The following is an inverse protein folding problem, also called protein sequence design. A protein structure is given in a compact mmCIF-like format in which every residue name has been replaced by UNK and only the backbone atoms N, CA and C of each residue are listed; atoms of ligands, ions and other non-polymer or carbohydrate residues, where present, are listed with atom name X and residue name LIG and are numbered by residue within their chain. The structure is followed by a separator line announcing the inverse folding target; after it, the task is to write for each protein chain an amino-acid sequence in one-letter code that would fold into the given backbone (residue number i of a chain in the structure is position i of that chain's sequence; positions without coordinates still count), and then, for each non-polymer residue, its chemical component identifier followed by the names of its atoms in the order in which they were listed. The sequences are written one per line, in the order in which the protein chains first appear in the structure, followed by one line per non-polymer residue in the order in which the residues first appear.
data_IF_263282740018
#
_entry.id   IF_263282740018
#
_cell.length_a   1.000
_cell.length_b   1.000
_cell.length_c   1.000
_cell.angle_alpha   90.00
_cell.angle_beta   90.00
_cell.angle_gamma   90.00
#
_symmetry.space_group_name_H-M   'P 1'
#
loop_
_entity.id
_entity.type
_entity.pdbx_description
1 polymer ?
#
# COMPACT_ATOMS: atom_id res chain seq x y z
N UNK A 1 31.97 -75.44 30.59
CA UNK A 1 32.47 -74.39 30.49
C UNK A 1 31.96 -74.45 29.35
N UNK A 2 30.58 -72.94 29.42
CA UNK A 2 30.32 -71.96 28.84
C UNK A 2 30.44 -70.77 28.79
N UNK A 3 30.55 -70.13 27.57
CA UNK A 3 31.38 -68.83 27.47
C UNK A 3 29.60 -67.80 27.34
N UNK A 4 29.59 -67.22 28.29
CA UNK A 4 28.76 -66.03 28.24
C UNK A 4 28.86 -64.54 26.97
N UNK A 5 28.77 -64.39 25.70
CA UNK A 5 29.21 -63.01 25.26
C UNK A 5 28.02 -62.38 25.56
N UNK A 6 28.39 -61.27 26.72
CA UNK A 6 27.27 -59.87 26.62
C UNK A 6 27.35 -59.40 25.47
N UNK A 7 26.31 -59.32 24.23
CA UNK A 7 26.06 -58.05 22.94
C UNK A 7 26.09 -56.45 24.16
N UNK A 8 26.61 -55.64 24.30
CA UNK A 8 26.86 -54.44 24.06
C UNK A 8 25.61 -53.66 23.03
N UNK A 9 24.35 -53.47 23.38
CA UNK A 9 23.80 -52.69 22.71
C UNK A 9 23.59 -51.03 22.82
N UNK A 10 24.32 -50.14 21.96
CA UNK A 10 24.97 -49.08 21.59
C UNK A 10 23.33 -48.67 20.92
N UNK A 11 22.64 -47.73 21.97
CA UNK A 11 21.48 -47.06 21.34
C UNK A 11 21.89 -45.54 21.17
N UNK A 12 22.67 -45.29 19.89
CA UNK A 12 22.28 -43.64 18.88
C UNK A 12 20.98 -43.15 19.24
N UNK A 13 20.99 -42.24 20.24
CA UNK A 13 20.12 -41.30 20.35
C UNK A 13 20.25 -40.02 18.96
N UNK A 14 19.85 -40.03 17.97
CA UNK A 14 19.54 -39.30 17.28
C UNK A 14 18.65 -38.09 17.92
N UNK A 15 19.33 -36.85 18.39
CA UNK A 15 19.04 -36.18 19.03
C UNK A 15 18.48 -34.72 17.11
N UNK A 16 17.26 -34.52 17.24
CA UNK A 16 16.40 -34.41 15.90
C UNK A 16 16.71 -32.83 16.49
N UNK A 17 17.46 -31.74 15.95
CA UNK A 17 17.61 -30.22 16.37
C UNK A 17 16.69 -30.18 15.00
N UNK A 18 15.34 -29.93 15.32
CA UNK A 18 14.55 -29.19 14.79
C UNK A 18 15.05 -27.55 14.80
N UNK A 19 15.66 -27.49 13.75
CA UNK A 19 15.77 -26.03 13.74
C UNK A 19 14.55 -24.87 12.57
N UNK A 20 13.79 -24.82 14.00
CA UNK A 20 12.31 -23.77 13.58
C UNK A 20 12.78 -22.54 12.99
N UNK A 21 12.58 -22.79 11.54
CA UNK A 21 13.01 -21.35 10.65
C UNK A 21 11.89 -20.36 11.47
N UNK A 22 12.12 -19.41 12.31
CA UNK A 22 11.67 -18.51 12.62
C UNK A 22 10.73 -17.78 11.11
N UNK A 23 9.62 -18.27 10.18
CA UNK A 23 9.13 -17.39 8.98
C UNK A 23 9.70 -15.94 9.49
N UNK A 24 9.70 -14.92 9.18
CA UNK A 24 9.74 -13.42 9.69
C UNK A 24 8.26 -13.45 9.18
N UNK A 25 7.34 -12.91 10.95
CA UNK A 25 6.20 -12.30 11.25
C UNK A 25 6.08 -11.29 9.94
N UNK A 26 5.15 -11.54 9.00
CA UNK A 26 5.10 -10.06 7.92
C UNK A 26 3.05 -9.92 8.14
N UNK A 27 2.37 -9.25 7.96
CA UNK A 27 1.47 -8.83 8.23
C UNK A 27 0.90 -8.86 6.77
N UNK A 28 0.43 -9.58 6.02
CA UNK A 28 0.15 -10.20 4.84
C UNK A 28 0.93 -10.99 4.15
N UNK A 29 0.79 -11.04 3.22
CA UNK A 29 2.11 -12.86 2.02
C UNK A 29 3.22 -11.22 1.90
N UNK A 30 4.57 -11.49 2.41
CA UNK A 30 5.66 -10.92 1.82
C UNK A 30 5.35 -9.10 2.56
N UNK A 31 4.77 -8.87 3.26
CA UNK A 31 5.09 -7.70 4.21
C UNK A 31 4.21 -6.42 4.04
N UNK A 32 3.84 -6.24 2.48
CA UNK A 32 3.83 -5.44 1.53
C UNK A 32 2.22 -5.15 1.18
N UNK A 33 1.46 -4.19 1.25
CA UNK A 33 0.11 -3.97 0.62
C UNK A 33 -0.20 -4.08 -0.75
N UNK A 34 -1.09 -4.21 -1.29
CA UNK A 34 -2.01 -4.53 -2.61
C UNK A 34 -1.72 -2.74 -3.60
N UNK A 35 -2.35 -1.90 -2.20
CA UNK A 35 -2.58 -0.64 -2.52
C UNK A 35 -0.59 0.16 -1.94
N UNK A 36 -0.35 1.52 -2.57
CA UNK A 36 0.68 2.02 -2.02
C UNK A 36 0.19 2.79 -0.80
N UNK A 37 0.18 2.48 0.19
CA UNK A 37 -0.34 3.16 1.08
C UNK A 37 0.19 4.72 0.81
N UNK A 38 -0.43 5.89 1.62
CA UNK A 38 -0.03 7.31 1.33
C UNK A 38 0.21 7.82 0.00
N UNK A 39 0.00 7.10 -1.09
CA UNK A 39 -0.07 8.06 -2.34
C UNK A 39 -0.59 9.35 -2.80
N UNK A 40 -1.89 9.13 -2.52
CA UNK A 40 -3.54 10.56 -2.31
C UNK A 40 -2.67 11.20 -1.10
N UNK A 41 -3.17 12.05 -1.59
CA UNK A 41 -2.85 13.82 -0.89
C UNK A 41 -3.99 14.74 -1.15
N UNK A 42 -3.75 16.03 -1.53
CA UNK A 42 -4.63 16.98 -1.77
C UNK A 42 -5.55 16.35 -3.12
N UNK A 43 -7.05 16.75 -3.20
CA UNK A 43 -7.68 16.79 -4.39
C UNK A 43 -8.15 15.37 -4.70
N UNK A 44 -8.41 14.35 -3.71
CA UNK A 44 -8.58 13.28 -3.76
C UNK A 44 -9.94 12.69 -3.78
N UNK A 45 -10.86 13.58 -3.18
CA UNK A 45 -12.56 13.51 -3.60
C UNK A 45 -12.78 14.54 -4.38
N UNK A 46 -11.98 14.93 -5.71
CA UNK A 46 -12.73 16.03 -6.25
C UNK A 46 -12.64 15.90 -7.97
N UNK A 47 -13.61 15.29 -8.48
CA UNK A 47 -13.63 14.80 -9.55
C UNK A 47 -13.66 16.05 -10.54
N UNK A 48 -12.56 16.07 -12.02
CA UNK A 48 -12.68 17.56 -12.54
C UNK A 48 -14.58 17.06 -13.78
N UNK A 49 -14.52 18.46 -14.86
CA UNK A 49 -14.86 18.21 -15.20
C UNK A 49 -14.89 16.92 -16.47
N UNK A 50 -15.61 16.68 -17.44
CA UNK A 50 -15.77 15.37 -18.25
C UNK A 50 -14.42 15.79 -19.33
N UNK A 51 -13.90 14.64 -19.93
CA UNK A 51 -12.29 14.75 -19.99
C UNK A 51 -11.87 13.34 -19.98
N UNK A 52 -10.23 13.75 -20.52
CA UNK A 52 -9.09 12.91 -20.04
C UNK A 52 -8.13 13.61 -18.99
N UNK A 53 -7.67 12.69 -18.40
CA UNK A 53 -7.13 13.41 -17.36
C UNK A 53 -5.21 12.43 -16.71
N UNK A 54 -4.58 12.95 -16.74
CA UNK A 54 -3.61 12.34 -16.38
C UNK A 54 -2.76 12.71 -14.94
N UNK A 55 -1.91 11.44 -14.63
CA UNK A 55 -1.80 11.68 -13.34
C UNK A 55 -0.26 10.60 -13.29
N UNK A 56 0.61 11.36 -12.43
CA UNK A 56 1.81 10.94 -12.64
C UNK A 56 2.34 10.82 -10.83
N UNK A 57 2.36 9.52 -10.59
CA UNK A 57 3.00 9.45 -9.04
C UNK A 57 4.43 9.21 -9.10
N UNK A 58 5.12 9.35 -8.21
CA UNK A 58 7.06 9.17 -8.10
C UNK A 58 6.69 8.73 -6.55
N UNK A 59 7.18 7.91 -6.26
CA UNK A 59 7.52 7.68 -5.15
C UNK A 59 8.89 6.75 -4.57
N UNK A 60 9.23 7.37 -3.72
CA UNK A 60 10.29 6.67 -2.94
C UNK A 60 10.26 6.10 -1.35
N UNK A 61 10.63 5.01 -1.08
CA UNK A 61 10.55 4.14 0.09
C UNK A 61 11.33 3.77 0.63
N UNK A 62 12.32 4.03 1.88
CA UNK A 62 13.08 3.07 2.52
C UNK A 62 12.70 3.12 3.90
N UNK A 63 12.88 1.21 4.19
CA UNK A 63 12.70 1.39 6.12
C UNK A 63 14.23 0.43 6.11
N UNK A 64 14.54 0.60 7.47
CA UNK A 64 15.17 -0.78 8.09
C UNK A 64 15.01 -1.13 9.17
N UNK A 65 14.17 -0.88 9.68
CA UNK A 65 13.26 -1.32 11.18
C UNK A 65 12.03 -2.86 10.45
N UNK A 66 12.11 -3.87 10.96
CA UNK A 66 11.10 -4.96 11.06
C UNK A 66 10.54 -4.62 12.46
N UNK A 67 8.93 -4.52 12.84
CA UNK A 67 8.26 -4.34 13.55
C UNK A 67 7.79 -5.67 13.44
N UNK A 68 7.97 -6.50 15.31
CA UNK A 68 6.64 -7.29 15.84
C UNK A 68 5.39 -7.22 15.70
N UNK A 69 4.32 -8.17 16.17
CA UNK A 69 3.06 -7.78 16.85
C UNK A 69 2.83 -6.78 18.10
N UNK A 70 4.08 -6.46 19.05
CA UNK A 70 4.04 -5.57 20.66
C UNK A 70 4.46 -4.54 19.49
N UNK A 71 4.99 -4.19 18.42
CA UNK A 71 5.61 -2.73 18.14
C UNK A 71 7.01 -2.91 18.20
N UNK A 72 7.60 -3.62 18.57
CA UNK A 72 9.25 -3.34 18.86
C UNK A 72 9.73 -4.07 17.46
N UNK A 73 11.09 -3.42 17.77
CA UNK A 73 12.22 -3.57 16.64
C UNK A 73 12.17 -4.95 16.72
N UNK A 74 12.71 -6.27 15.42
CA UNK A 74 12.73 -7.57 15.41
C UNK A 74 14.40 -7.70 15.85
N UNK A 75 14.95 -8.39 16.03
CA UNK A 75 16.41 -8.76 16.02
C UNK A 75 16.80 -9.24 14.80
N UNK A 76 16.36 -8.43 13.58
CA UNK A 76 16.54 -9.29 12.57
C UNK A 76 17.70 -7.98 11.50
N UNK A 77 18.86 -8.15 10.78
CA UNK A 77 19.20 -7.50 9.64
C UNK A 77 18.09 -6.88 8.63
N UNK A 78 17.52 -6.04 8.51
CA UNK A 78 16.71 -5.74 7.38
C UNK A 78 16.53 -4.63 6.96
N UNK A 79 16.74 -4.12 5.72
CA UNK A 79 16.06 -3.40 4.31
C UNK A 79 15.57 -3.43 3.69
N UNK A 80 14.59 -2.26 3.30
CA UNK A 80 13.45 -2.71 2.04
C UNK A 80 13.90 -1.06 1.17
N UNK A 81 13.96 -0.65 0.31
CA UNK A 81 14.03 -0.08 -0.39
C UNK A 81 13.01 -0.02 -2.11
N UNK A 82 12.06 0.72 -1.99
CA UNK A 82 10.66 0.52 -3.11
C UNK A 82 10.98 2.24 -3.69
N UNK A 83 11.20 1.83 -5.23
CA UNK A 83 10.83 3.51 -5.70
C UNK A 83 10.08 2.94 -6.99
N UNK A 84 8.39 3.88 -7.31
CA UNK A 84 8.23 3.19 -8.53
C UNK A 84 7.43 4.85 -9.03
N UNK A 85 7.42 4.75 -10.10
CA UNK A 85 6.75 5.68 -11.22
C UNK A 85 5.57 5.05 -11.68
N UNK A 86 4.44 5.64 -11.40
CA UNK A 86 2.95 5.03 -11.10
C UNK A 86 1.98 6.27 -11.88
N UNK A 87 1.78 6.23 -13.49
CA UNK A 87 1.05 6.59 -14.32
C UNK A 87 -0.17 6.30 -14.03
N UNK A 88 -1.40 6.85 -14.38
CA UNK A 88 -2.89 7.40 -14.02
C UNK A 88 -3.63 7.63 -14.89
N UNK A 89 -4.50 6.78 -16.05
CA UNK A 89 -5.33 7.63 -16.63
C UNK A 89 -7.03 7.76 -15.91
N UNK A 90 -7.25 8.89 -16.43
CA UNK A 90 -8.81 9.15 -15.95
C UNK A 90 -9.62 9.69 -17.46
N UNK A 91 -10.98 9.07 -17.39
CA UNK A 91 -11.87 9.27 -18.33
C UNK A 91 -12.66 9.70 -17.86
N UNK A 92 -13.36 10.90 -17.55
CA UNK A 92 -14.64 11.27 -16.82
C UNK A 92 -15.77 11.71 -18.06
N UNK A 93 -16.62 10.92 -18.44
CA UNK A 93 -17.50 10.63 -19.30
C UNK A 93 -18.72 12.15 -19.11
N UNK A 94 -19.29 12.23 -19.96
CA UNK A 94 -20.23 13.26 -20.38
C UNK A 94 -21.63 12.65 -19.56
N UNK A 95 -21.44 11.61 -19.30
CA UNK A 95 -22.81 10.82 -18.43
C UNK A 95 -23.10 11.19 -16.95
N UNK A 96 -24.25 10.82 -16.36
CA UNK A 96 -24.42 11.67 -15.02
C UNK A 96 -25.27 10.17 -14.58
N UNK A 97 -24.89 9.46 -13.54
CA UNK A 97 -25.75 8.72 -12.92
C UNK A 97 -25.67 8.85 -10.90
N UNK A 98 -27.46 9.17 -10.93
CA UNK A 98 -27.65 9.76 -9.45
C UNK A 98 -26.92 10.93 -8.99
N UNK A 99 -27.28 11.85 -10.22
CA UNK A 99 -26.48 12.88 -10.31
C UNK A 99 -24.91 13.30 -9.68
N UNK A 100 -24.03 12.34 -9.73
CA UNK A 100 -23.09 12.24 -10.29
C UNK A 100 -21.93 12.35 -11.35
N UNK A 101 -20.86 12.65 -11.45
CA UNK A 101 -20.22 12.45 -12.75
C UNK A 101 -19.96 10.73 -12.89
N UNK A 102 -19.26 10.12 -13.84
CA UNK A 102 -19.34 8.85 -14.41
C UNK A 102 -17.93 9.08 -14.92
N UNK A 103 -16.81 8.41 -13.95
CA UNK A 103 -15.50 8.05 -14.85
C UNK A 103 -14.79 6.81 -14.37
N UNK A 104 -14.07 6.72 -15.34
CA UNK A 104 -13.01 4.78 -15.65
C UNK A 104 -11.51 5.73 -15.28
N UNK A 105 -10.82 4.57 -14.68
CA UNK A 105 -9.19 4.90 -14.41
C UNK A 105 -8.79 3.79 -14.47
N UNK A 106 -7.22 3.88 -14.95
CA UNK A 106 -6.30 2.98 -14.85
C UNK A 106 -5.03 3.07 -14.10
N UNK A 107 -4.60 2.59 -13.54
CA UNK A 107 -3.42 2.76 -12.64
C UNK A 107 -2.61 1.67 -12.76
N UNK A 108 -0.90 2.17 -13.47
CA UNK A 108 0.19 1.30 -14.24
C UNK A 108 1.14 1.35 -13.29
N UNK A 109 1.76 0.57 -12.24
CA UNK A 109 2.73 0.62 -11.23
C UNK A 109 4.03 0.36 -12.14
N UNK A 110 5.28 1.16 -12.20
CA UNK A 110 6.44 0.70 -12.74
C UNK A 110 7.25 0.69 -11.27
N UNK A 111 7.75 -0.38 -10.82
CA UNK A 111 7.84 -0.73 -9.74
C UNK A 111 10.21 -1.04 -9.54
N UNK A 112 10.66 -0.42 -8.79
CA UNK A 112 12.27 -1.22 -8.56
C UNK A 112 12.27 -1.50 -6.84
N UNK A 113 12.08 -2.69 -6.99
CA UNK A 113 12.26 -3.25 -5.36
C UNK A 113 13.64 -3.89 -5.28
N UNK A 114 14.66 -3.43 -3.94
CA UNK A 114 15.24 -4.06 -3.42
C UNK A 114 14.57 -4.42 -1.89
N UNK A 115 15.51 -5.78 -1.40
CA UNK A 115 14.91 -6.08 0.11
C UNK A 115 16.07 -7.06 0.52
N UNK A 116 17.02 -6.46 1.53
CA UNK A 116 17.71 -7.49 2.15
C UNK A 116 17.45 -7.78 3.71
N UNK A 117 17.37 -9.13 3.32
CA UNK A 117 16.97 -9.70 5.19
C UNK A 117 18.21 -10.81 5.68
N UNK A 118 18.86 -10.92 6.83
CA UNK A 118 20.01 -11.57 7.68
C UNK A 118 20.87 -11.99 6.59
N UNK A 119 21.93 -10.65 5.99
CA UNK A 119 22.99 -11.24 4.60
C UNK A 119 21.98 -11.58 3.03
N UNK A 120 20.72 -11.95 2.84
CA UNK A 120 20.35 -12.52 1.54
C UNK A 120 19.87 -10.99 0.90
N UNK A 121 20.24 -10.76 0.02
CA UNK A 121 19.72 -9.46 -0.88
C UNK A 121 19.44 -9.88 -2.01
N UNK A 122 18.02 -9.48 -2.57
CA UNK A 122 17.08 -9.05 -3.85
C UNK A 122 16.94 -7.98 -4.51
N UNK A 123 16.65 -8.02 -5.65
CA UNK A 123 16.24 -7.09 -6.20
C UNK A 123 15.04 -7.73 -7.54
N UNK A 124 13.99 -6.53 -7.65
CA UNK A 124 13.07 -6.46 -8.53
C UNK A 124 12.62 -5.70 -9.24
N UNK A 125 12.66 -5.38 -10.39
CA UNK A 125 12.47 -4.75 -11.66
C UNK A 125 10.98 -4.58 -12.21
N UNK A 126 10.25 -4.00 -12.52
CA UNK A 126 9.18 -4.00 -13.58
C UNK A 126 7.61 -3.76 -13.07
N UNK A 127 6.73 -4.45 -13.99
CA UNK A 127 5.53 -4.05 -13.82
C UNK A 127 4.82 -4.57 -12.36
N UNK A 128 3.76 -3.63 -12.06
CA UNK A 128 3.30 -3.95 -10.29
C UNK A 128 2.09 -4.20 -10.89
N UNK A 129 1.03 -4.74 -9.94
CA UNK A 129 -0.31 -5.02 -9.66
C UNK A 129 -1.22 -3.48 -10.85
N UNK A 130 -1.60 -4.32 -11.78
CA UNK A 130 -2.37 -2.77 -12.11
C UNK A 130 -3.87 -2.50 -11.34
N UNK A 131 -4.39 -1.57 -10.88
CA UNK A 131 -5.38 -1.25 -10.51
C UNK A 131 -6.33 -0.14 -11.66
N UNK A 132 -7.68 -0.66 -11.64
CA UNK A 132 -8.62 0.05 -12.73
C UNK A 132 -9.82 -0.12 -12.04
N UNK A 133 -10.86 0.78 -12.37
CA UNK A 133 -11.90 0.76 -11.89
C UNK A 133 -12.61 1.96 -11.99
N UNK A 134 -14.32 1.61 -12.14
CA UNK A 134 -15.26 2.92 -12.00
C UNK A 134 -15.38 3.75 -11.01
N UNK A 135 -15.74 5.15 -11.15
CA UNK A 135 -15.91 6.31 -10.12
C UNK A 135 -17.32 7.33 -9.98
N UNK A 136 -18.00 7.36 -9.40
CA UNK A 136 -18.77 8.54 -9.61
C UNK A 136 -18.20 9.67 -8.34
N UNK A 137 -18.27 10.74 -9.40
CA UNK A 137 -17.98 12.11 -8.84
C UNK A 137 -19.06 13.04 -8.40
N UNK A 138 -19.41 13.79 -6.81
CA UNK A 138 -20.03 14.67 -6.72
C UNK A 138 -19.46 15.46 -6.15
N UNK A 139 -20.34 16.90 -6.84
CA UNK A 139 -20.00 18.25 -6.17
C UNK A 139 -21.32 18.76 -5.15
N UNK A 140 -20.95 18.48 -3.94
CA UNK A 140 -21.62 19.15 -3.33
C UNK A 140 -22.02 20.93 -2.93
N UNK A 141 -20.90 21.20 -2.95
CA UNK A 141 -20.65 22.84 -2.81
C UNK A 141 -19.42 23.19 -4.05
N UNK A 142 -19.46 24.35 -4.19
CA UNK A 142 -17.86 25.02 -4.47
C UNK A 142 -16.81 24.24 -3.94
N UNK A 143 -16.85 24.16 -2.74
CA UNK A 143 -15.36 23.82 -1.90
C UNK A 143 -15.65 22.29 -1.54
N UNK A 144 -16.87 21.14 -1.53
CA UNK A 144 -16.75 20.12 -1.05
C UNK A 144 -17.40 18.89 -2.34
N UNK A 145 -16.30 18.24 -2.41
CA UNK A 145 -16.55 16.96 -3.76
C UNK A 145 -16.65 15.94 -2.49
N UNK A 146 -17.00 14.62 -3.45
CA UNK A 146 -16.67 13.40 -3.09
C UNK A 146 -16.91 12.68 -3.74
N UNK A 147 -16.03 11.09 -4.23
CA UNK A 147 -15.97 10.17 -4.99
C UNK A 147 -16.47 9.10 -4.40
N UNK A 148 -17.25 8.25 -5.10
CA UNK A 148 -17.25 6.59 -4.53
C UNK A 148 -16.48 5.74 -5.62
N UNK A 149 -15.70 5.09 -5.76
CA UNK A 149 -14.91 4.41 -6.47
C UNK A 149 -15.14 3.09 -6.39
N UNK A 150 -15.00 1.60 -7.42
CA UNK A 150 -14.96 0.41 -6.66
C UNK A 150 -13.60 0.08 -7.55
N UNK A 151 -12.58 0.10 -7.00
CA UNK A 151 -10.92 -0.28 -7.59
C UNK A 151 -10.60 -1.91 -7.72
N UNK A 152 -10.18 -2.25 -8.71
CA UNK A 152 -10.05 -3.53 -8.85
C UNK A 152 -8.76 -3.67 -9.38
N UNK A 153 -8.08 -4.80 -8.28
CA UNK A 153 -6.53 -4.61 -8.60
C UNK A 153 -6.07 -6.34 -8.97
N UNK A 154 -5.07 -6.02 -9.96
CA UNK A 154 -5.00 -7.42 -10.84
C UNK A 154 -3.80 -7.87 -10.67
N UNK A 155 -3.52 -9.62 -10.34
CA UNK A 155 -2.28 -9.96 -9.93
C UNK A 155 -1.11 -9.59 -11.33
N UNK A 156 -0.95 -8.64 -12.17
CA UNK A 156 -0.13 -8.35 -13.24
C UNK A 156 1.10 -7.85 -13.32
N UNK A 157 1.36 -8.18 -11.67
CA UNK A 157 3.19 -7.63 -11.28
C UNK A 157 3.78 -8.72 -11.42
N UNK A 158 5.01 -8.73 -11.11
CA UNK A 158 6.21 -9.67 -11.57
C UNK A 158 6.00 -10.56 -9.81
N UNK A 159 5.61 -11.44 -10.13
CA UNK A 159 5.78 -12.25 -8.74
C UNK A 159 6.64 -13.92 -8.81
N UNK A 160 6.96 -14.32 -7.84
CA UNK A 160 7.55 -15.40 -8.18
C UNK A 160 7.74 -16.35 -6.60
N UNK A 161 7.55 -17.81 -6.48
CA UNK A 161 6.87 -18.20 -5.21
C UNK A 161 8.09 -18.20 -4.95
N UNK A 162 8.61 -17.74 -3.59
CA UNK A 162 9.51 -17.97 -2.88
C UNK A 162 10.89 -16.78 -2.74
N UNK A 163 10.12 -16.03 -3.48
CA UNK A 163 11.56 -14.95 -3.73
C UNK A 163 11.27 -13.62 -2.73
N UNK A 164 12.41 -13.19 -1.89
CA UNK A 164 12.51 -12.24 -0.88
C UNK A 164 11.99 -11.09 -0.94
N UNK A 165 12.30 -10.70 -2.83
CA UNK A 165 11.19 -9.45 -3.32
C UNK A 165 10.12 -9.94 -4.42
N UNK A 166 9.39 -9.58 -4.18
CA UNK A 166 8.18 -9.54 -4.94
C UNK A 166 7.47 -7.78 -5.77
N UNK A 167 6.79 -7.89 -6.84
CA UNK A 167 6.44 -6.11 -7.13
C UNK A 167 4.98 -6.28 -6.69
N UNK A 168 4.48 -7.78 -7.79
CA UNK A 168 3.35 -8.04 -7.63
C UNK A 168 2.39 -9.10 -6.56
N UNK A 169 1.42 -9.55 -6.23
CA UNK A 169 1.04 -9.70 -5.34
C UNK A 169 0.56 -10.96 -5.74
N UNK A 170 0.06 -11.40 -6.90
CA UNK A 170 -0.31 -12.77 -7.03
C UNK A 170 -1.82 -13.04 -7.09
N UNK A 171 -2.34 -11.99 -6.46
CA UNK A 171 -4.19 -12.67 -6.51
C UNK A 171 -4.66 -11.24 -6.78
N UNK A 172 -6.19 -11.62 -6.73
CA UNK A 172 -7.46 -10.23 -7.24
C UNK A 172 -7.21 -9.53 -5.82
N UNK A 173 -7.37 -8.13 -5.91
CA UNK A 173 -8.21 -7.46 -4.40
C UNK A 173 -9.16 -6.60 -5.33
N UNK A 174 -10.28 -6.42 -4.32
CA UNK A 174 -11.50 -5.75 -4.68
C UNK A 174 -11.36 -4.09 -3.57
N UNK A 175 -11.51 -3.36 -4.49
CA UNK A 175 -11.08 -2.42 -3.66
C UNK A 175 -12.17 -1.85 -3.52
N UNK A 176 -12.93 -1.10 -2.23
CA UNK A 176 -14.46 0.22 -2.46
C UNK A 176 -13.89 1.36 -1.90
N UNK A 177 -13.56 2.30 -2.67
CA UNK A 177 -13.15 3.40 -2.05
C UNK A 177 -14.39 4.92 -1.78
N UNK A 178 -13.97 5.63 -0.64
CA UNK A 178 -14.71 6.61 -0.88
C UNK A 178 -13.58 7.89 -0.24
N UNK A 179 -13.33 8.97 -1.35
CA UNK A 179 -12.73 9.88 -1.29
C UNK A 179 -13.56 11.58 -1.25
N UNK A 180 -13.21 11.92 -0.01
CA UNK A 180 -13.46 13.49 0.13
C UNK A 180 -12.51 14.74 -0.29
N UNK A 181 -12.58 15.95 -0.83
CA UNK A 181 -12.31 17.11 -0.82
C UNK A 181 -13.12 18.21 -0.54
N UNK A 182 -12.54 18.91 0.71
CA UNK A 182 -12.69 20.08 0.77
C UNK A 182 -11.43 21.05 0.53
N UNK A 183 -11.74 22.23 -0.48
CA UNK A 183 -11.18 23.07 -1.04
C UNK A 183 -11.24 23.96 -1.12
N UNK A 184 -10.76 25.22 -0.23
CA UNK A 184 -10.67 26.53 -0.49
C UNK A 184 -9.19 26.91 -0.58
N UNK A 185 -9.12 27.86 -1.79
CA UNK A 185 -7.87 28.62 -2.11
C UNK A 185 -7.56 29.71 -1.08
N UNK A 186 -7.97 30.06 -0.03
CA UNK A 186 -7.70 31.08 0.88
C UNK A 186 -7.88 30.81 2.14
N UNK A 187 -7.79 29.41 2.19
CA UNK A 187 -8.08 28.68 3.67
C UNK A 187 -7.65 27.59 3.70
N UNK A 188 -9.31 26.83 4.75
CA UNK A 188 -8.93 25.03 5.18
C UNK A 188 -8.81 24.47 3.62
N UNK A 189 -8.10 23.34 3.71
CA UNK A 189 -7.88 21.95 2.59
C UNK A 189 -8.25 20.63 3.22
N UNK A 190 -9.02 20.35 3.20
CA UNK A 190 -9.10 18.76 3.60
C UNK A 190 -9.13 17.73 2.94
N UNK A 191 -8.48 16.53 2.80
CA UNK A 191 -8.60 15.09 2.15
C UNK A 191 -8.60 14.23 2.77
N UNK A 192 -9.48 13.05 2.09
CA UNK A 192 -9.14 11.98 2.76
C UNK A 192 -9.77 10.82 1.77
N UNK A 193 -9.07 9.43 1.55
CA UNK A 193 -9.07 8.75 0.94
C UNK A 193 -9.36 7.36 1.81
N UNK A 194 -10.58 6.89 1.89
CA UNK A 194 -10.81 5.55 2.94
C UNK A 194 -11.17 4.71 2.12
N UNK A 195 -10.44 3.35 2.00
CA UNK A 195 -10.47 2.15 1.18
C UNK A 195 -10.59 0.71 2.21
N UNK A 196 -10.81 -0.33 1.44
CA UNK A 196 -10.84 -1.90 2.06
C UNK A 196 -10.43 -3.02 1.35
N UNK A 197 -9.36 -3.11 1.51
CA UNK A 197 -8.78 -4.51 0.60
C UNK A 197 -9.63 -5.75 1.02
N UNK A 198 -10.25 -6.37 -0.26
CA UNK A 198 -10.90 -7.53 -0.23
C UNK A 198 -9.78 -8.41 -0.77
N UNK A 199 -8.62 -8.45 -0.47
CA UNK A 199 -7.74 -9.55 -0.64
C UNK A 199 -8.40 -11.06 -0.60
N UNK A 200 -7.94 -11.74 -2.04
CA UNK A 200 -8.08 -13.07 -2.77
C UNK A 200 -6.97 -14.08 -2.20
N UNK A 201 -6.87 -15.42 -2.35
CA UNK A 201 -6.02 -16.03 -2.09
C UNK A 201 -5.36 -15.99 -3.08
N UNK A 202 -3.81 -16.20 -2.61
CA UNK A 202 -2.74 -16.46 -3.62
C UNK A 202 -2.24 -17.95 -4.12
N UNK A 203 -3.16 -18.21 -5.62
CA UNK A 203 -3.07 -19.77 -5.91
C UNK A 203 -1.57 -20.60 -5.74
N UNK A 204 -0.30 -19.57 -5.39
CA UNK A 204 0.99 -20.29 -5.56
C UNK A 204 1.20 -20.75 -4.09
N UNK A 205 0.96 -20.20 -3.43
CA UNK A 205 1.29 -20.34 -2.21
C UNK A 205 -0.14 -21.22 -1.18
N UNK A 206 -0.95 -20.86 -1.29
CA UNK A 206 -2.34 -20.89 -0.83
C UNK A 206 -2.41 -20.00 0.51
N UNK A 207 -2.18 -19.07 0.42
CA UNK A 207 -1.69 -17.73 1.59
C UNK A 207 -3.14 -16.71 0.93
N UNK A 208 -3.68 -16.93 2.05
CA UNK A 208 -4.95 -15.56 1.82
C UNK A 208 -4.15 -14.47 3.25
N UNK A 209 -3.88 -13.43 2.52
CA UNK A 209 -3.92 -11.92 3.46
C UNK A 209 -4.97 -11.56 4.02
N UNK A 210 -5.19 -11.44 5.47
CA UNK A 210 -6.05 -10.58 5.92
C UNK A 210 -6.92 -9.23 5.05
N UNK A 211 -8.16 -9.08 5.56
CA UNK A 211 -8.63 -7.71 5.09
C UNK A 211 -7.89 -6.44 5.62
N UNK A 212 -7.89 -5.30 4.54
CA UNK A 212 -6.79 -4.46 5.11
C UNK A 212 -8.25 -3.17 5.18
N UNK A 213 -7.85 -2.22 5.84
CA UNK A 213 -8.69 -0.95 6.22
C UNK A 213 -7.59 0.60 6.03
N UNK A 214 -7.75 0.98 5.19
CA UNK A 214 -6.52 2.16 5.69
C UNK A 214 -7.32 3.47 4.60
N UNK A 215 -6.27 5.03 4.92
CA UNK A 215 -7.43 6.18 5.11
C UNK A 215 -5.82 6.94 4.99
N UNK A 216 -5.70 7.51 3.54
CA UNK A 216 -4.79 8.75 2.68
C UNK A 216 -5.36 9.79 3.61
N UNK A 217 -4.44 10.91 3.86
CA UNK A 217 -5.34 11.80 4.76
C UNK A 217 -4.17 12.93 4.41
N UNK A 218 -4.69 14.44 4.30
CA UNK A 218 -3.77 15.70 4.23
C UNK A 218 -4.84 16.74 4.48
N UNK A 219 -4.57 17.74 5.25
CA UNK A 219 -5.03 18.93 5.85
C UNK A 219 -3.80 19.96 5.72
N UNK A 220 -4.29 20.99 5.29
CA UNK A 220 -3.48 21.98 4.66
C UNK A 220 -4.40 23.51 4.89
N UNK A 221 -3.59 24.59 4.39
CA UNK A 221 -3.82 26.21 4.24
C UNK A 221 -3.33 26.50 2.61
N UNK A 222 -4.63 27.30 2.53
CA UNK A 222 -4.39 27.57 0.86
C UNK A 222 -4.29 29.05 1.38
N UNK A 223 -3.20 29.69 0.29
CA UNK A 223 -2.44 31.13 0.52
C UNK A 223 -2.82 31.87 -0.57
N UNK A 224 -4.04 31.84 -1.48
CA UNK A 224 -4.61 32.45 -2.36
C UNK A 224 -3.89 32.84 -3.45
N UNK A 225 -2.60 32.11 -3.95
CA UNK A 225 -1.57 32.16 -4.73
C UNK A 225 -1.23 30.60 -5.59
N UNK A 226 -2.24 29.81 -5.25
CA UNK A 226 -2.36 28.04 -5.77
C UNK A 226 -0.98 27.45 -5.03
N UNK A 227 -1.45 28.16 -4.34
CA UNK A 227 -0.10 27.21 -2.97
C UNK A 227 -1.00 26.90 -1.69
N UNK A 228 -0.75 25.50 -0.93
CA UNK A 228 -1.55 25.05 0.04
C UNK A 228 -0.09 24.89 0.93
N UNK A 229 -0.10 24.64 2.40
CA UNK A 229 0.88 24.44 2.61
C UNK A 229 0.33 22.77 3.66
N UNK A 230 0.43 22.10 4.37
CA UNK A 230 -0.05 21.40 5.26
C UNK A 230 0.90 19.92 6.00
N UNK A 231 0.32 19.16 6.69
CA UNK A 231 0.74 17.73 6.88
C UNK A 231 -0.65 16.85 5.81
N UNK A 232 0.17 15.55 5.54
CA UNK A 232 -0.33 14.33 5.21
C UNK A 232 0.46 13.16 5.39
N UNK A 233 0.06 12.03 5.42
CA UNK A 233 -0.37 11.03 5.41
C UNK A 233 -1.09 9.89 5.68
N UNK A 234 -1.15 8.40 5.94
CA UNK A 234 -1.72 7.81 6.15
C UNK A 234 -1.71 6.81 7.72
N UNK A 235 -3.09 5.69 7.57
CA UNK A 235 -3.37 4.86 8.40
C UNK A 235 -3.72 3.79 7.96
N UNK A 236 -3.06 2.56 8.44
CA UNK A 236 -3.21 1.33 7.84
C UNK A 236 -3.83 0.56 9.31
N UNK A 237 -4.52 -0.31 9.10
CA UNK A 237 -4.37 -1.57 9.84
C UNK A 237 -5.50 -3.13 9.32
N UNK A 238 -4.43 -3.65 8.91
CA UNK A 238 -5.16 -5.21 8.62
C UNK A 238 -6.30 -5.62 10.07
N UNK A 239 -7.75 -5.79 9.54
CA UNK A 239 -9.07 -6.04 10.02
C UNK A 239 -9.10 -7.25 10.41
N UNK A 240 -8.92 -8.85 9.75
CA UNK A 240 -8.97 -10.08 9.94
C UNK A 240 -7.31 -10.56 9.89
N UNK A 241 -7.03 -12.15 10.29
CA UNK A 241 -6.37 -12.85 10.09
C UNK A 241 -5.92 -13.13 9.04
N UNK A 242 -4.58 -13.17 8.66
CA UNK A 242 -3.70 -14.37 7.62
C UNK A 242 -4.77 -15.81 7.39
N UNK A 243 -4.86 -16.17 6.29
CA UNK A 243 -4.59 -17.76 6.59
C UNK A 243 -3.63 -18.87 5.78
N UNK A 244 -3.41 -19.44 5.86
CA UNK A 244 -2.48 -20.14 4.95
C UNK A 244 -2.79 -22.14 4.86
N UNK A 245 -3.15 -22.51 3.74
CA UNK A 245 -3.94 -23.99 4.01
C UNK A 245 -4.89 -24.05 4.79
N UNK A 246 -5.75 -22.99 4.63
CA UNK A 246 -7.12 -23.05 5.52
C UNK A 246 -6.86 -22.89 6.84
N UNK A 247 -5.73 -23.04 7.39
CA UNK A 247 -5.70 -22.40 9.04
C UNK A 247 -5.42 -21.02 9.23
N UNK A 248 -5.88 -20.83 10.23
CA UNK A 248 -5.49 -18.82 10.82
C UNK A 248 -4.27 -18.85 11.11
N UNK A 249 -3.84 -18.03 10.72
CA UNK A 249 -2.47 -17.26 11.91
C UNK A 249 -2.77 -15.94 12.55
N UNK A 250 -2.31 -16.51 13.82
CA UNK A 250 -2.57 -15.18 14.50
C UNK A 250 -2.07 -14.59 14.80
N UNK A 251 -2.34 -13.37 15.26
CA UNK A 251 -0.92 -12.12 16.17
C UNK A 251 -0.17 -11.63 14.86
N UNK A 252 -0.73 -12.14 13.45
CA UNK A 252 -0.10 -11.22 12.69
C UNK A 252 -0.70 -10.11 11.53
N UNK A 253 -1.96 -9.67 12.73
CA UNK A 253 -2.39 -7.92 12.01
C UNK A 253 -1.54 -6.89 12.21
N UNK A 254 -1.42 -6.59 10.77
CA UNK A 254 -0.69 -5.11 10.23
C UNK A 254 -1.19 -3.98 10.85
N UNK A 255 -0.45 -2.89 11.49
CA UNK A 255 -0.83 -1.43 12.08
C UNK A 255 0.35 -0.49 11.13
N UNK A 256 0.07 0.33 10.56
CA UNK A 256 1.08 1.73 10.80
C UNK A 256 0.12 3.15 10.63
N UNK A 257 0.79 4.25 11.07
CA UNK A 257 0.10 5.31 11.33
C UNK A 257 1.54 6.23 10.16
N UNK A 258 1.32 6.62 9.23
CA UNK A 258 2.05 7.72 9.03
C UNK A 258 1.91 9.14 8.39
N UNK A 259 2.93 10.19 9.05
CA UNK A 259 2.46 11.85 8.87
C UNK A 259 4.00 12.47 8.84
N UNK A 260 3.22 13.86 8.09
CA UNK A 260 4.69 14.68 7.74
C UNK A 260 4.49 16.00 6.59
N UNK A 261 5.18 16.93 6.17
CA UNK A 261 4.52 17.85 5.86
C UNK A 261 4.27 17.47 4.14
N UNK A 262 3.33 18.38 4.13
CA UNK A 262 2.68 17.91 2.51
C UNK A 262 2.59 19.68 1.88
N UNK A 263 2.46 19.54 0.44
CA UNK A 263 2.13 20.93 -0.40
C UNK A 263 1.65 20.32 -1.49
N UNK A 264 0.82 21.56 -2.12
CA UNK A 264 0.01 21.76 -3.43
C UNK A 264 0.45 23.22 -4.19
N UNK A 265 0.90 23.10 -5.17
CA UNK A 265 0.75 24.01 -6.01
C UNK A 265 -0.59 23.79 -6.90
N UNK A 266 -1.11 24.31 -7.35
CA UNK A 266 -2.26 24.64 -8.38
C UNK A 266 -2.30 25.91 -9.63
N UNK A 267 -1.79 25.31 -10.64
CA UNK A 267 -1.52 26.73 -11.53
C UNK A 267 -2.93 26.67 -12.29
N UNK A 268 -2.69 28.13 -13.14
CA UNK A 268 -3.85 29.00 -13.74
C UNK A 268 -4.46 27.86 -14.55
N UNK A 269 -4.01 27.03 -15.53
CA UNK A 269 -4.25 26.42 -16.41
C UNK A 269 -4.42 25.37 -16.56
N UNK A 270 -5.15 25.01 -14.98
CA UNK A 270 -5.38 23.60 -14.35
C UNK A 270 -5.14 22.51 -14.14
N UNK A 271 -3.42 22.47 -14.21
CA UNK A 271 -2.57 21.46 -13.63
C UNK A 271 -2.56 21.94 -12.44
N UNK A 272 -2.03 20.66 -11.58
CA UNK A 272 -1.52 20.89 -10.00
C UNK A 272 -0.32 19.65 -9.91
N UNK A 273 0.16 19.95 -9.22
CA UNK A 273 1.60 19.27 -8.30
C UNK A 273 1.39 18.92 -6.72
N UNK A 274 1.58 18.11 -6.05
CA UNK A 274 1.87 17.68 -4.59
C UNK A 274 2.81 17.32 -4.41
N UNK A 275 3.58 17.71 -3.05
CA UNK A 275 4.59 16.27 -2.61
C UNK A 275 4.11 16.16 -0.94
N UNK A 276 4.36 15.24 -0.48
CA UNK A 276 4.93 15.12 0.56
C UNK A 276 5.87 14.03 1.47
N UNK A 277 6.76 14.36 2.45
CA UNK A 277 7.17 13.38 3.24
C UNK A 277 6.40 12.90 4.19
N UNK A 278 6.87 11.36 4.25
CA UNK A 278 5.83 11.11 5.59
C UNK A 278 6.89 10.03 6.29
N UNK A 279 6.55 9.91 7.55
CA UNK A 279 6.98 8.99 8.78
C UNK A 279 6.29 8.34 9.26
N UNK A 280 6.76 6.83 8.82
CA UNK A 280 5.90 5.76 9.81
C UNK A 280 5.64 5.48 11.34
N UNK A 281 5.04 5.72 12.20
CA UNK A 281 4.40 5.39 13.66
C UNK A 281 3.98 4.38 13.67
N UNK A 282 3.87 3.69 15.02
CA UNK A 282 2.88 2.82 15.59
C UNK A 282 3.13 1.73 14.65
N UNK A 283 4.33 1.63 14.25
CA UNK A 283 4.10 0.12 13.03
C UNK A 283 3.70 -1.05 14.04
N UNK A 284 2.98 -2.54 13.35
CA UNK A 284 2.87 -3.43 14.08
C UNK A 284 2.81 -4.49 12.78
N UNK A 285 3.83 -5.96 12.31
CA UNK A 285 3.86 -6.75 11.91
C UNK A 285 4.55 -5.97 10.37
N UNK A 286 5.27 -5.00 10.25
CA UNK A 286 5.95 -4.71 8.64
C UNK A 286 6.83 -3.86 9.35
N UNK A 287 7.32 -3.38 7.92
CA UNK A 287 8.61 -2.53 7.81
C UNK A 287 8.09 -1.21 8.67
N UNK A 288 9.13 -0.52 9.06
CA UNK A 288 9.06 0.97 9.60
C UNK A 288 9.95 1.66 9.08
N UNK A 289 9.14 2.89 8.24
CA UNK A 289 10.31 3.54 7.44
C UNK A 289 9.51 5.38 7.36
N UNK A 290 10.49 5.31 5.90
CA UNK A 290 9.82 6.90 5.58
C UNK A 290 9.33 6.93 3.84
N UNK A 291 8.68 7.52 3.39
CA UNK A 291 8.09 8.18 1.82
C UNK A 291 8.25 9.23 1.47
N UNK A 292 8.39 9.16 0.46
CA UNK A 292 8.52 10.26 -0.54
C UNK A 292 7.44 10.01 -1.29
N UNK A 293 6.86 11.32 -1.44
CA UNK A 293 5.99 11.25 -2.55
C UNK A 293 5.58 12.42 -3.66
N UNK A 294 5.47 12.07 -5.00
CA UNK A 294 5.18 13.78 -5.79
C UNK A 294 3.66 12.76 -6.54
N UNK A 295 2.88 13.89 -6.84
CA UNK A 295 1.80 13.51 -7.26
C UNK A 295 1.67 14.47 -8.95
N UNK A 296 1.74 14.82 -10.18
CA UNK A 296 1.53 15.71 -11.14
C UNK A 296 0.26 15.46 -11.52
N UNK A 297 -0.91 16.24 -11.53
CA UNK A 297 -2.11 16.11 -12.52
C UNK A 297 -2.32 16.80 -13.61
N UNK A 298 -2.24 16.53 -14.75
CA UNK A 298 -2.57 17.32 -16.12
C UNK A 298 -3.70 17.18 -16.85
N UNK A 299 -4.75 17.84 -17.36
CA UNK A 299 -5.71 17.97 -18.30
C UNK A 299 -5.13 17.58 -19.42
N UNK A 300 -5.80 16.82 -20.22
CA UNK A 300 -5.26 16.81 -21.89
C UNK A 300 -5.92 17.49 -22.96
#
# INVERSE_FOLDING_TARGET
MTRRTNKLLLISTLASVSAALAVPVHATEGGGTSYPLGAENYMSGAMPPPGFYGQLFVNHYEADNLRGNDGKKLPVDFRVRANAITPRLIWVSDYTLFGASVALHAIVPLVDLKVDLNGQSQSKQGLGDVIFGPALGFHHSEKFHSILALDMIAPTGRYDKGDLANIGRNYWVIEPVYAMSYVDPNGLNLDAKVMYDFNRENPATDYRSGQEFHVDYAVGWGLGNGWVLGVGGYYYRQTTDDRQNGETIEDNKGRALAIGPSIKYTSKEGWFVTGKWEQETEVRNRAQGNAYWMKLTVPF
#
